data_IF_495016418431
#
_entry.id   IF_495016418431
#
_cell.length_a   1.000
_cell.length_b   1.000
_cell.length_c   1.000
_cell.angle_alpha   90.00
_cell.angle_beta   90.00
_cell.angle_gamma   90.00
#
_symmetry.space_group_name_H-M   'P 1'
#
loop_
_entity.id
_entity.type
_entity.pdbx_description
1 polymer ?
#
# COMPACT_ATOMS: atom_id res chain seq x y z
N UNK A 1 -5.14 36.01 -1.95
CA UNK A 1 -4.89 34.88 -2.09
C UNK A 1 -3.47 34.80 -2.31
N UNK A 2 -2.81 34.94 -0.80
CA UNK A 2 -1.32 34.28 -1.03
C UNK A 2 -0.90 33.94 -0.67
N UNK A 3 -0.72 32.34 -0.86
CA UNK A 3 -0.03 31.32 -0.58
C UNK A 3 1.49 31.83 -0.37
N UNK A 4 2.09 31.43 0.92
CA UNK A 4 3.63 31.71 1.12
C UNK A 4 4.38 31.19 1.55
N UNK A 5 5.38 30.74 0.60
CA UNK A 5 6.42 29.91 1.34
C UNK A 5 7.75 30.21 2.37
N UNK A 6 7.26 30.00 3.48
CA UNK A 6 8.81 30.21 4.32
C UNK A 6 10.15 29.71 4.71
N UNK A 7 9.39 28.20 3.88
CA UNK A 7 10.39 27.32 3.50
C UNK A 7 9.95 26.45 2.68
N UNK A 8 11.12 26.42 1.60
CA UNK A 8 11.12 25.87 0.17
C UNK A 8 11.93 24.25 0.46
N UNK A 9 11.66 23.21 -0.35
CA UNK A 9 12.05 22.25 -0.34
C UNK A 9 12.82 22.31 -2.05
N UNK A 10 13.86 21.68 -1.90
CA UNK A 10 14.44 21.64 -3.52
C UNK A 10 13.79 21.24 -4.38
N UNK A 11 14.17 21.66 -5.24
CA UNK A 11 13.66 21.82 -6.89
C UNK A 11 13.67 20.15 -7.25
N UNK A 12 12.42 19.68 -8.03
CA UNK A 12 12.11 18.44 -8.42
C UNK A 12 13.37 17.82 -9.45
N UNK A 13 13.88 18.66 -9.76
CA UNK A 13 15.05 18.23 -11.11
C UNK A 13 15.76 17.21 -10.80
N UNK A 14 16.11 17.19 -9.85
CA UNK A 14 17.77 16.63 -8.91
C UNK A 14 16.81 15.10 -9.02
N UNK A 15 15.67 15.15 -8.83
CA UNK A 15 14.89 13.62 -8.61
C UNK A 15 14.81 12.41 -9.73
N UNK A 16 14.58 13.46 -11.00
CA UNK A 16 14.22 12.74 -12.23
C UNK A 16 15.83 11.52 -12.39
N UNK A 17 17.30 11.98 -12.54
CA UNK A 17 17.87 11.61 -12.27
C UNK A 17 18.29 10.12 -11.82
N UNK A 18 18.07 10.23 -10.05
CA UNK A 18 17.90 9.43 -9.11
C UNK A 18 17.02 7.79 -9.70
N UNK A 19 15.70 8.42 -10.39
CA UNK A 19 14.86 7.45 -10.17
C UNK A 19 15.00 6.49 -11.56
N UNK A 20 16.25 7.73 -12.55
CA UNK A 20 16.51 6.60 -13.85
C UNK A 20 17.28 5.80 -13.56
N UNK A 21 18.18 5.88 -12.49
CA UNK A 21 19.57 4.81 -12.20
C UNK A 21 18.92 3.44 -11.50
N UNK A 22 17.84 3.85 -10.52
CA UNK A 22 16.65 3.32 -10.01
C UNK A 22 16.52 1.85 -10.65
N UNK A 23 15.32 2.61 -11.68
CA UNK A 23 14.92 1.24 -12.94
C UNK A 23 15.63 1.00 -13.49
N UNK A 24 17.45 1.18 -13.97
CA UNK A 24 17.58 0.47 -14.84
C UNK A 24 18.71 -1.05 -13.88
N UNK A 25 18.84 -0.48 -12.59
CA UNK A 25 19.32 -1.37 -11.59
C UNK A 25 18.37 -2.55 -11.02
N UNK A 26 16.93 -1.93 -11.29
CA UNK A 26 16.13 -3.13 -10.76
C UNK A 26 15.82 -4.05 -11.98
N UNK A 27 15.92 -3.28 -13.04
CA UNK A 27 15.63 -4.04 -14.51
C UNK A 27 16.60 -5.49 -14.31
N UNK A 28 17.99 -4.82 -14.50
CA UNK A 28 19.07 -5.49 -14.58
C UNK A 28 19.21 -6.85 -13.68
N UNK A 29 18.63 -6.64 -12.35
CA UNK A 29 18.50 -7.56 -11.14
C UNK A 29 17.60 -8.18 -11.39
N UNK A 30 16.42 -7.97 -11.78
CA UNK A 30 14.92 -8.44 -11.97
C UNK A 30 15.07 -9.98 -13.05
N UNK A 31 15.89 -9.42 -13.84
CA UNK A 31 16.13 -10.42 -15.39
C UNK A 31 17.44 -11.25 -14.88
N UNK A 32 18.39 -11.01 -13.98
CA UNK A 32 19.19 -12.09 -13.88
C UNK A 32 18.66 -13.05 -12.70
N UNK A 33 17.73 -12.64 -11.78
CA UNK A 33 16.90 -13.50 -11.26
C UNK A 33 15.88 -14.54 -11.90
N UNK A 34 15.28 -14.00 -13.08
CA UNK A 34 14.86 -14.77 -13.85
C UNK A 34 15.58 -15.79 -14.74
N UNK A 35 16.54 -15.59 -14.99
CA UNK A 35 17.62 -16.35 -16.03
C UNK A 35 18.35 -17.36 -14.88
N UNK A 36 18.62 -16.73 -13.81
CA UNK A 36 19.62 -17.83 -12.77
C UNK A 36 18.97 -18.04 -11.60
N UNK A 37 17.89 -18.16 -11.07
CA UNK A 37 16.62 -18.21 -9.92
C UNK A 37 17.17 -18.01 -8.61
N UNK A 38 17.19 -19.22 -7.86
CA UNK A 38 18.10 -19.28 -6.79
C UNK A 38 19.23 -19.13 -6.68
N UNK A 39 20.61 -19.16 -7.45
CA UNK A 39 21.91 -18.56 -7.47
C UNK A 39 21.64 -17.30 -7.99
N UNK A 40 21.00 -16.28 -8.78
CA UNK A 40 20.95 -14.81 -8.76
C UNK A 40 20.78 -14.73 -7.13
N UNK A 41 19.54 -14.76 -6.64
CA UNK A 41 19.21 -14.68 -5.29
C UNK A 41 20.07 -14.25 -4.32
N UNK A 42 20.97 -16.07 -4.15
CA UNK A 42 22.28 -16.23 -3.49
C UNK A 42 23.45 -15.16 -3.93
N UNK A 43 23.35 -14.60 -4.75
CA UNK A 43 24.42 -13.91 -5.00
C UNK A 43 24.38 -12.44 -4.68
N UNK A 44 23.22 -12.04 -4.96
CA UNK A 44 22.55 -11.00 -4.46
C UNK A 44 22.61 -10.80 -2.84
N UNK A 45 21.91 -11.66 -2.39
CA UNK A 45 21.97 -11.53 -0.48
C UNK A 45 23.42 -11.66 0.15
N UNK A 46 24.34 -12.27 -0.79
CA UNK A 46 25.79 -12.34 -0.07
C UNK A 46 26.03 -10.93 -0.86
N UNK A 47 26.24 -10.00 -1.25
CA UNK A 47 26.42 -8.78 -2.16
C UNK A 47 25.72 -7.98 -0.83
N UNK A 48 24.21 -8.00 -0.89
CA UNK A 48 24.22 -6.91 -0.15
C UNK A 48 23.88 -6.74 1.27
N UNK A 49 23.82 -8.16 1.85
CA UNK A 49 23.11 -8.65 2.68
C UNK A 49 24.00 -9.44 4.12
N UNK A 50 25.54 -9.90 3.07
CA UNK A 50 26.47 -10.51 3.45
C UNK A 50 25.68 -11.64 4.07
N UNK A 51 24.93 -12.29 3.65
CA UNK A 51 23.85 -13.66 4.43
C UNK A 51 23.70 -14.52 3.19
N UNK A 52 24.00 -15.43 3.27
CA UNK A 52 23.46 -16.74 1.89
C UNK A 52 23.68 -18.32 2.60
N UNK A 53 22.87 -18.32 3.80
CA UNK A 53 22.66 -19.49 3.99
C UNK A 53 22.08 -20.70 3.40
N UNK A 54 22.28 -21.86 3.86
CA UNK A 54 22.15 -23.03 3.27
C UNK A 54 20.17 -22.97 2.61
N UNK A 55 19.29 -22.33 3.40
CA UNK A 55 18.10 -22.41 3.12
C UNK A 55 17.77 -20.82 3.70
N UNK A 56 17.10 -20.12 3.06
CA UNK A 56 16.38 -18.67 3.18
C UNK A 56 14.89 -19.31 4.08
N UNK A 57 14.21 -19.96 3.50
CA UNK A 57 13.15 -20.21 4.59
C UNK A 57 13.52 -21.04 5.77
N UNK A 58 13.03 -20.66 6.95
CA UNK A 58 13.26 -20.87 7.86
C UNK A 58 12.42 -21.78 8.60
N UNK A 59 12.81 -22.78 9.09
CA UNK A 59 12.00 -24.25 9.45
C UNK A 59 11.35 -23.85 10.59
N UNK A 60 10.37 -24.51 11.09
CA UNK A 60 9.23 -24.17 12.23
C UNK A 60 10.19 -24.36 13.74
N UNK A 61 11.00 -25.50 13.74
CA UNK A 61 12.00 -24.96 14.97
C UNK A 61 12.83 -23.80 15.11
N UNK A 62 13.36 -23.50 13.62
CA UNK A 62 13.85 -22.29 13.82
C UNK A 62 13.42 -21.13 14.54
N UNK A 63 12.16 -21.02 13.47
CA UNK A 63 10.79 -20.04 13.66
C UNK A 63 10.55 -19.80 15.60
N UNK A 64 10.47 -20.99 16.25
CA UNK A 64 10.03 -21.30 17.30
C UNK A 64 11.34 -20.72 18.04
N UNK A 65 12.45 -20.95 18.04
CA UNK A 65 13.80 -20.95 18.57
C UNK A 65 14.05 -19.51 18.47
N UNK A 66 14.02 -19.16 17.39
CA UNK A 66 14.33 -16.92 16.99
C UNK A 66 12.97 -16.27 18.21
N UNK A 67 11.79 -16.99 17.74
CA UNK A 67 10.80 -16.54 18.84
C UNK A 67 11.32 -16.35 20.36
N UNK A 68 11.30 -17.52 20.99
CA UNK A 68 11.89 -17.95 21.90
C UNK A 68 12.91 -16.09 22.42
N UNK A 69 13.42 -15.69 21.59
CA UNK A 69 14.66 -15.03 21.99
C UNK A 69 13.60 -13.49 22.54
N UNK A 70 12.57 -13.59 22.27
CA UNK A 70 11.48 -12.09 22.38
C UNK A 70 11.02 -12.18 23.19
N UNK A 71 11.60 -10.72 24.68
CA UNK A 71 11.15 -10.54 25.71
C UNK A 71 9.94 -10.32 25.57
N UNK A 72 9.30 -10.88 26.96
CA UNK A 72 7.91 -10.85 26.83
C UNK A 72 7.40 -9.67 27.05
N UNK A 73 7.63 -8.54 27.12
CA UNK A 73 6.73 -7.38 26.99
C UNK A 73 6.82 -7.19 25.98
N UNK A 74 7.90 -6.92 24.99
CA UNK A 74 7.46 -6.52 23.47
C UNK A 74 6.77 -7.84 22.77
N UNK A 75 6.73 -8.95 23.08
CA UNK A 75 5.75 -9.77 22.85
C UNK A 75 4.35 -9.58 23.15
N UNK A 76 3.69 -9.26 24.38
CA UNK A 76 2.36 -8.45 24.65
C UNK A 76 2.35 -6.96 23.74
N UNK A 77 3.31 -6.55 23.21
CA UNK A 77 3.34 -5.40 22.90
C UNK A 77 2.82 -5.38 20.97
N UNK A 78 3.51 -7.00 20.67
CA UNK A 78 3.64 -7.30 19.33
C UNK A 78 2.05 -7.70 19.63
N UNK A 79 1.54 -8.39 20.27
CA UNK A 79 0.07 -8.90 20.42
C UNK A 79 -1.17 -7.90 20.19
N UNK A 80 -0.29 -7.07 21.07
CA UNK A 80 -1.65 -5.86 21.17
C UNK A 80 -2.05 -5.29 20.03
N UNK A 81 -0.76 -4.68 19.45
CA UNK A 81 -0.46 -4.13 18.37
C UNK A 81 -1.52 -4.77 16.85
N UNK A 82 -1.12 -6.29 16.52
CA UNK A 82 -1.90 -6.92 15.83
C UNK A 82 -2.85 -7.42 15.96
N UNK A 83 -3.45 -7.37 17.36
CA UNK A 83 -4.91 -7.38 17.40
C UNK A 83 -5.95 -6.30 17.04
N UNK A 84 -5.60 -4.91 17.52
CA UNK A 84 -5.73 -3.77 16.80
C UNK A 84 -6.04 -3.64 15.39
N UNK A 85 -4.87 -4.57 14.35
CA UNK A 85 -4.40 -4.78 13.03
C UNK A 85 -5.79 -5.39 12.72
N UNK A 86 -5.79 -6.51 13.47
CA UNK A 86 -7.02 -7.69 13.23
C UNK A 86 -8.39 -6.87 13.17
N UNK A 87 -8.52 -6.51 14.67
CA UNK A 87 -10.21 -5.73 14.43
C UNK A 87 -10.27 -4.90 13.19
N UNK A 88 -9.57 -3.84 13.09
CA UNK A 88 -9.93 -2.96 11.87
C UNK A 88 -10.48 -3.73 10.74
N UNK A 89 -9.54 -4.57 10.13
CA UNK A 89 -9.00 -5.58 8.93
C UNK A 89 -10.64 -6.23 9.22
N UNK A 90 -11.00 -6.81 9.91
CA UNK A 90 -12.24 -7.48 10.20
C UNK A 90 -13.82 -6.57 10.20
N UNK A 91 -13.88 -5.75 10.47
CA UNK A 91 -14.70 -4.27 10.36
C UNK A 91 -14.76 -4.25 8.63
N UNK A 92 -13.46 -3.44 8.28
CA UNK A 92 -13.64 -3.74 6.63
C UNK A 92 -13.96 -4.90 6.05
N UNK A 93 -13.86 -5.83 6.53
CA UNK A 93 -14.00 -7.21 5.60
C UNK A 93 -15.59 -7.47 5.62
N UNK A 94 -16.34 -7.16 7.03
CA UNK A 94 -17.30 -7.27 7.12
C UNK A 94 -18.54 -6.27 6.35
N UNK A 95 -18.00 -5.23 5.95
CA UNK A 95 -18.53 -4.56 4.93
C UNK A 95 -17.97 -4.52 3.41
N UNK A 96 -17.79 -5.83 3.34
CA UNK A 96 -17.59 -6.51 1.95
C UNK A 96 -18.67 -7.10 1.68
N UNK A 97 -19.77 -6.92 1.19
CA UNK A 97 -20.94 -7.62 0.62
C UNK A 97 -20.89 -8.22 -0.35
N UNK A 98 -21.02 -9.59 -0.70
CA UNK A 98 -21.81 -10.17 -2.19
C UNK A 98 -23.17 -9.47 -1.82
N UNK A 99 -23.13 -9.07 -3.39
CA UNK A 99 -24.50 -9.05 -4.40
C UNK A 99 -24.91 -9.76 -5.04
N UNK A 100 -25.94 -10.37 -4.90
CA UNK A 100 -27.04 -10.72 -5.95
C UNK A 100 -28.04 -9.96 -6.30
N UNK A 101 -28.75 -9.72 -7.54
CA UNK A 101 -29.87 -8.89 -7.98
C UNK A 101 -30.28 -9.04 -8.94
N UNK A 102 -31.99 -9.24 -9.34
CA UNK A 102 -32.52 -9.31 -10.16
C UNK A 102 -32.65 -7.96 -10.99
N UNK A 103 -31.84 -8.08 -11.77
CA UNK A 103 -31.83 -6.28 -12.59
C UNK A 103 -33.13 -5.71 -13.50
N UNK A 104 -33.35 -6.95 -14.52
CA UNK A 104 -34.18 -6.97 -15.66
C UNK A 104 -35.33 -8.50 -15.07
N UNK A 105 -36.69 -9.00 -15.59
CA UNK A 105 -36.90 -10.03 -15.13
C UNK A 105 -36.16 -11.44 -15.73
N UNK A 106 -35.72 -12.51 -15.03
CA UNK A 106 -35.37 -13.28 -15.19
C UNK A 106 -33.67 -13.28 -15.82
N UNK A 107 -33.15 -11.82 -14.97
CA UNK A 107 -31.42 -11.59 -14.83
C UNK A 107 -30.81 -11.30 -14.14
N UNK A 108 -29.87 -12.25 -13.59
CA UNK A 108 -29.67 -12.17 -12.39
C UNK A 108 -28.30 -11.61 -12.60
N UNK A 109 -27.90 -10.18 -11.85
CA UNK A 109 -26.78 -10.10 -11.73
C UNK A 109 -25.72 -10.23 -10.35
N UNK A 110 -24.60 -10.55 -10.42
CA UNK A 110 -23.76 -10.10 -8.80
C UNK A 110 -22.40 -9.92 -8.89
N UNK A 111 -21.66 -10.03 -7.61
CA UNK A 111 -20.71 -9.97 -7.62
C UNK A 111 -19.87 -10.79 -6.41
N UNK A 112 -19.07 -11.38 -6.17
CA UNK A 112 -18.15 -11.80 -4.92
C UNK A 112 -16.26 -11.67 -4.47
N UNK A 113 -16.50 -11.72 -3.23
CA UNK A 113 -15.31 -10.95 -2.90
C UNK A 113 -14.26 -12.26 -3.05
N UNK A 114 -13.39 -12.29 -4.03
CA UNK A 114 -12.25 -14.10 -3.92
C UNK A 114 -11.24 -13.57 -2.85
N UNK A 115 -10.83 -13.97 -1.98
CA UNK A 115 -9.23 -14.04 -1.81
C UNK A 115 -8.54 -14.34 -2.96
N UNK A 116 -7.30 -13.70 -3.20
CA UNK A 116 -5.84 -13.95 -4.12
C UNK A 116 -5.21 -15.39 -3.30
N UNK A 117 -5.04 -16.33 -4.36
CA UNK A 117 -4.54 -17.50 -4.02
C UNK A 117 -3.37 -17.39 -2.95
N UNK A 118 -2.70 -16.76 -3.44
CA UNK A 118 -1.31 -16.45 -2.66
C UNK A 118 -1.02 -15.04 -2.55
N UNK A 119 -0.15 -14.59 -1.62
CA UNK A 119 0.32 -13.10 -1.37
C UNK A 119 1.86 -13.20 -0.39
N UNK A 120 2.56 -12.67 -1.48
CA UNK A 120 4.00 -12.24 -1.11
C UNK A 120 4.30 -10.61 0.06
N UNK A 121 4.25 -10.57 1.48
CA UNK A 121 4.51 -9.68 2.27
C UNK A 121 6.08 -9.43 2.38
N UNK A 122 6.37 -8.18 1.65
CA UNK A 122 7.37 -7.57 2.05
C UNK A 122 7.89 -7.21 3.48
N UNK A 123 8.49 -7.61 4.65
CA UNK A 123 8.97 -6.63 5.82
C UNK A 123 10.24 -6.21 5.52
N UNK A 124 10.25 -4.75 5.75
CA UNK A 124 11.39 -3.89 5.79
C UNK A 124 12.30 -4.11 6.98
N UNK A 125 13.20 -4.54 7.43
CA UNK A 125 14.27 -4.80 8.37
C UNK A 125 15.99 -3.97 8.28
N UNK A 126 16.05 -3.47 7.23
CA UNK A 126 17.38 -2.98 6.85
C UNK A 126 17.92 -1.89 8.13
N UNK A 127 17.71 -0.95 8.10
CA UNK A 127 18.03 0.21 8.59
C UNK A 127 17.45 0.23 10.15
N UNK A 128 15.73 -0.16 10.31
CA UNK A 128 14.97 -0.32 11.33
C UNK A 128 14.25 -2.03 11.45
N UNK A 129 13.90 -2.28 12.30
CA UNK A 129 13.42 -3.89 12.25
C UNK A 129 12.08 -3.33 11.93
N UNK A 130 11.43 -3.18 10.81
CA UNK A 130 10.02 -2.95 10.97
C UNK A 130 8.48 -3.75 11.56
N UNK A 131 9.07 -3.95 13.07
CA UNK A 131 7.65 -5.13 13.57
C UNK A 131 6.12 -4.78 12.84
N UNK A 132 5.68 -3.65 12.69
CA UNK A 132 5.02 -3.27 12.44
C UNK A 132 4.20 -3.55 10.90
N UNK A 133 4.75 -3.72 10.12
CA UNK A 133 4.79 -3.91 8.86
C UNK A 133 4.52 -5.28 8.96
N UNK A 134 4.81 -6.63 9.26
CA UNK A 134 4.38 -7.34 9.14
C UNK A 134 2.57 -7.43 9.76
N UNK A 135 2.56 -7.05 10.69
CA UNK A 135 1.34 -6.76 11.46
C UNK A 135 0.29 -5.96 10.09
N UNK A 136 0.54 -5.22 9.23
CA UNK A 136 0.10 -4.56 8.47
C UNK A 136 0.11 -5.00 7.35
N UNK A 137 0.84 -6.16 6.86
CA UNK A 137 0.64 -6.99 5.46
C UNK A 137 0.34 -8.52 6.32
N UNK A 138 0.76 -8.94 6.89
CA UNK A 138 0.84 -11.04 7.41
C UNK A 138 -0.74 -10.98 7.77
N UNK A 139 -0.99 -10.16 9.48
CA UNK A 139 -1.86 -10.20 9.40
C UNK A 139 -3.83 -9.59 8.55
N UNK A 140 -3.34 -8.78 7.92
CA UNK A 140 -4.40 -8.22 7.06
C UNK A 140 -4.30 -9.24 6.08
N UNK A 141 -3.99 -9.65 5.39
CA UNK A 141 -4.04 -10.66 4.70
C UNK A 141 -4.71 -12.01 5.57
N UNK A 142 -4.11 -12.36 6.42
CA UNK A 142 -4.57 -13.09 6.96
C UNK A 142 -6.46 -13.05 7.37
N UNK A 143 -6.97 -12.07 7.48
CA UNK A 143 -8.13 -11.50 7.91
C UNK A 143 -9.07 -11.40 6.17
N UNK A 144 -7.99 -11.28 5.71
CA UNK A 144 -8.82 -11.30 4.01
C UNK A 144 -9.02 -13.28 3.93
N UNK A 145 -8.46 -13.79 4.53
CA UNK A 145 -8.54 -15.52 4.02
C UNK A 145 -7.58 -15.50 2.78
N UNK A 146 -6.48 -15.30 2.47
CA UNK A 146 -5.72 -15.31 1.99
C UNK A 146 -5.19 -16.97 1.95
N UNK A 147 -5.15 -17.89 0.99
CA UNK A 147 -4.95 -19.54 1.48
C UNK A 147 -2.97 -19.28 1.81
N UNK A 148 -2.15 -18.75 1.01
CA UNK A 148 -1.13 -19.09 1.07
C UNK A 148 -0.14 -17.77 1.42
N UNK A 149 0.04 -17.30 2.34
CA UNK A 149 0.74 -16.26 2.74
C UNK A 149 2.28 -16.45 2.92
N UNK A 150 3.05 -15.49 2.35
CA UNK A 150 4.76 -16.16 2.47
C UNK A 150 5.27 -14.66 2.82
N UNK A 151 5.73 -14.66 3.52
CA UNK A 151 6.64 -12.94 3.70
C UNK A 151 8.32 -13.48 4.04
N UNK A 152 8.72 -12.29 3.49
CA UNK A 152 10.33 -11.85 3.47
C UNK A 152 10.82 -11.14 4.21
N UNK A 153 12.01 -11.01 4.93
CA UNK A 153 12.66 -9.63 5.85
C UNK A 153 13.96 -9.93 5.41
N UNK A 154 14.90 -8.70 5.05
CA UNK A 154 16.20 -9.08 5.54
C UNK A 154 16.76 -9.62 6.56
N UNK A 155 18.00 -9.99 6.66
CA UNK A 155 18.56 -10.13 7.60
C UNK A 155 18.82 -9.22 8.62
N UNK A 156 19.27 -8.84 9.74
CA UNK A 156 19.12 -7.73 10.66
C UNK A 156 20.77 -7.84 11.73
N UNK A 157 21.63 -7.17 11.36
CA UNK A 157 23.10 -7.44 11.50
C UNK A 157 23.26 -9.15 11.30
N UNK A 158 23.12 -9.69 10.23
CA UNK A 158 23.54 -10.46 9.91
C UNK A 158 22.75 -12.10 10.22
N UNK A 159 21.49 -11.82 11.19
CA UNK A 159 20.33 -12.96 11.70
C UNK A 159 19.06 -12.51 11.65
N UNK A 160 17.96 -13.18 11.33
CA UNK A 160 17.04 -13.01 11.70
C UNK A 160 16.70 -12.20 12.44
N UNK A 161 15.65 -10.97 12.87
CA UNK A 161 15.08 -10.12 13.79
C UNK A 161 14.20 -11.57 14.46
N UNK A 162 14.26 -11.66 15.49
CA UNK A 162 13.21 -12.06 16.65
C UNK A 162 11.83 -11.81 16.66
N UNK A 163 11.56 -10.57 16.75
CA UNK A 163 10.37 -9.49 17.07
C UNK A 163 9.91 -9.36 15.41
N UNK A 164 10.70 -9.40 14.78
CA UNK A 164 9.97 -9.34 13.30
C UNK A 164 9.68 -10.69 12.97
N UNK A 165 10.04 -11.76 12.66
CA UNK A 165 9.71 -12.87 12.85
C UNK A 165 8.90 -13.18 13.23
N UNK A 166 8.72 -13.27 14.65
CA UNK A 166 7.17 -12.94 15.93
C UNK A 166 6.32 -12.42 15.08
N UNK A 167 6.17 -11.43 14.62
CA UNK A 167 5.52 -10.75 14.21
C UNK A 167 4.57 -11.42 13.08
N UNK A 168 5.83 -12.03 12.09
CA UNK A 168 5.33 -12.56 10.76
C UNK A 168 4.37 -13.64 11.09
N UNK A 169 4.63 -14.79 12.07
CA UNK A 169 4.77 -16.25 12.16
C UNK A 169 3.39 -15.86 13.07
N UNK A 170 2.84 -15.05 14.47
CA UNK A 170 1.71 -14.50 15.03
C UNK A 170 0.68 -13.98 14.10
N UNK A 171 1.41 -13.39 12.35
CA UNK A 171 0.42 -12.83 12.02
C UNK A 171 -0.38 -13.93 10.94
N UNK A 172 0.05 -14.86 10.83
CA UNK A 172 -0.49 -16.09 9.82
C UNK A 172 0.56 -16.42 8.95
N UNK A 173 1.68 -15.71 8.66
CA UNK A 173 2.76 -16.25 7.26
C UNK A 173 2.64 -17.61 7.17
N UNK A 174 2.21 -18.24 6.31
CA UNK A 174 2.62 -20.10 6.07
C UNK A 174 4.37 -20.36 6.00
N UNK A 175 5.10 -19.31 5.14
CA UNK A 175 6.51 -19.14 5.06
C UNK A 175 6.93 -18.25 5.42
N UNK A 176 8.12 -18.11 6.09
CA UNK A 176 8.74 -17.00 6.20
C UNK A 176 10.48 -17.06 5.60
N UNK A 177 10.56 -16.25 5.00
CA UNK A 177 12.18 -16.27 4.52
C UNK A 177 13.10 -14.88 4.84
N UNK A 178 14.13 -15.30 5.32
CA UNK A 178 15.00 -13.99 5.58
C UNK A 178 15.81 -13.90 4.51
N UNK A 179 15.59 -13.07 3.36
CA UNK A 179 15.95 -12.27 1.75
C UNK A 179 15.33 -10.96 1.88
N UNK A 180 16.23 -10.09 1.76
CA UNK A 180 15.63 -8.50 1.43
C UNK A 180 15.83 -8.04 -0.05
N UNK A 181 15.43 -6.65 -0.01
CA UNK A 181 15.68 -5.94 -1.46
C UNK A 181 14.73 -6.90 -2.27
N UNK A 182 15.67 -6.07 -3.36
CA UNK A 182 14.70 -6.10 -5.01
C UNK A 182 14.85 -7.80 -5.20
N UNK A 183 15.94 -8.64 -4.58
CA UNK A 183 15.75 -10.12 -4.72
C UNK A 183 14.50 -10.91 -4.22
N UNK A 184 14.18 -10.23 -2.81
CA UNK A 184 13.26 -11.08 -1.95
C UNK A 184 11.69 -10.80 -3.02
N UNK A 185 11.61 -9.58 -3.46
CA UNK A 185 10.70 -9.05 -4.36
C UNK A 185 10.54 -10.01 -5.48
N UNK A 186 11.85 -9.92 -6.35
CA UNK A 186 11.60 -10.70 -7.29
C UNK A 186 11.58 -11.57 -7.35
N UNK A 187 12.27 -12.69 -6.63
CA UNK A 187 11.93 -13.96 -6.16
C UNK A 187 10.24 -14.68 -5.66
N UNK A 188 9.64 -13.86 -5.32
CA UNK A 188 8.21 -13.76 -4.97
C UNK A 188 7.18 -13.65 -6.27
N UNK A 189 7.62 -12.44 -6.71
CA UNK A 189 6.86 -12.71 -8.37
C UNK A 189 7.31 -13.65 -9.04
N UNK A 190 8.67 -14.04 -9.89
CA UNK A 190 8.79 -14.60 -10.82
C UNK A 190 9.03 -16.16 -10.07
N UNK A 191 9.23 -16.52 -9.60
CA UNK A 191 9.92 -17.82 -8.24
C UNK A 191 10.98 -17.92 -8.76
N UNK A 192 11.47 -18.87 -7.63
CA UNK A 192 12.86 -19.55 -7.93
C UNK A 192 12.30 -20.94 -7.75
N UNK A 193 13.94 -21.85 -7.95
CA UNK A 193 13.04 -23.56 -7.25
C UNK A 193 12.62 -23.83 -6.17
N UNK A 194 13.46 -23.08 -4.96
CA UNK A 194 12.55 -22.99 -3.70
C UNK A 194 11.52 -22.29 -2.78
N UNK A 195 11.80 -20.75 -3.94
CA UNK A 195 10.45 -19.96 -3.80
C UNK A 195 9.33 -20.00 -5.13
N UNK A 196 7.78 -21.18 -4.69
CA UNK A 196 7.07 -20.71 -5.24
C UNK A 196 6.31 -18.81 -5.55
N UNK A 197 6.28 -18.60 -7.43
CA UNK A 197 5.51 -17.53 -7.21
C UNK A 197 4.10 -17.34 -6.87
N UNK A 198 3.98 -16.03 -6.28
CA UNK A 198 2.41 -15.53 -5.91
C UNK A 198 2.24 -14.81 -6.58
N UNK A 199 0.52 -14.72 -6.23
CA UNK A 199 -0.55 -13.84 -7.42
C UNK A 199 -0.22 -12.22 -6.80
N UNK A 200 0.27 -11.64 -5.72
CA UNK A 200 0.12 -10.28 -4.88
C UNK A 200 1.64 -10.08 -4.10
N UNK A 201 1.94 -9.12 -4.69
CA UNK A 201 3.24 -8.37 -3.41
C UNK A 201 2.34 -7.36 -2.93
N UNK A 202 2.65 -7.39 -1.43
CA UNK A 202 2.12 -6.45 -0.70
C UNK A 202 3.61 -5.96 0.42
N UNK A 203 3.51 -5.23 1.03
CA UNK A 203 4.61 -4.24 1.88
C UNK A 203 4.69 -3.16 1.35
N UNK A 204 5.53 -1.97 2.48
CA UNK A 204 6.20 -0.79 1.92
C UNK A 204 7.76 -1.14 1.42
N UNK A 205 8.86 -0.30 1.33
CA UNK A 205 10.11 -0.57 1.44
C UNK A 205 11.12 0.41 0.58
N UNK A 206 11.97 0.94 0.51
CA UNK A 206 12.75 1.48 -0.16
C UNK A 206 12.74 1.94 -1.84
N UNK A 207 13.26 2.67 -1.89
CA UNK A 207 13.06 3.33 -3.67
C UNK A 207 13.24 2.08 -4.80
N UNK A 208 14.10 1.02 -4.25
CA UNK A 208 14.46 -0.28 -5.48
C UNK A 208 13.61 -1.37 -5.25
N UNK A 209 12.99 -1.33 -3.92
CA UNK A 209 11.24 -2.19 -3.42
C UNK A 209 10.30 -1.91 -4.25
N UNK A 210 9.89 -0.26 -3.96
CA UNK A 210 9.15 0.19 -4.46
C UNK A 210 8.93 0.32 -6.33
N UNK A 211 10.56 0.26 -6.64
CA UNK A 211 10.42 0.37 -8.28
C UNK A 211 10.41 -1.38 -8.94
N UNK A 212 10.82 -2.36 -7.98
CA UNK A 212 10.30 -3.85 -8.35
C UNK A 212 9.22 -3.67 -8.88
N UNK A 213 8.47 -3.38 -7.23
CA UNK A 213 7.05 -3.85 -7.05
C UNK A 213 6.43 -2.75 -8.80
N UNK A 214 6.86 -2.13 -8.99
CA UNK A 214 6.06 -1.56 -10.28
C UNK A 214 6.46 -2.07 -11.46
N UNK A 215 7.60 -2.50 -11.84
CA UNK A 215 8.63 -3.24 -12.76
C UNK A 215 7.64 -5.01 -12.95
N UNK A 216 7.21 -5.19 -11.83
CA UNK A 216 7.08 -6.52 -11.87
C UNK A 216 5.15 -6.37 -11.72
N UNK A 217 4.36 -5.51 -11.81
CA UNK A 217 3.00 -5.25 -12.15
C UNK A 217 2.46 -5.81 -13.20
N UNK A 218 1.53 -6.42 -13.33
CA UNK A 218 1.43 -6.53 -14.88
C UNK A 218 1.51 -8.27 -14.84
N UNK A 219 2.59 -8.50 -14.42
CA UNK A 219 3.08 -10.39 -13.84
C UNK A 219 2.11 -10.62 -12.74
N UNK A 220 2.39 -9.89 -11.30
CA UNK A 220 1.63 -10.22 -10.37
C UNK A 220 0.88 -8.70 -9.79
N UNK A 221 0.49 -8.80 -9.19
CA UNK A 221 -0.79 -7.47 -8.37
C UNK A 221 0.08 -7.25 -7.20
N UNK A 222 -0.08 -5.59 -7.05
CA UNK A 222 0.79 -5.30 -6.06
C UNK A 222 -0.15 -4.22 -5.14
N UNK A 223 -0.03 -4.39 -4.12
CA UNK A 223 -1.14 -2.77 -3.18
C UNK A 223 -1.03 -2.10 -3.50
N UNK A 224 -0.08 -1.43 -4.09
CA UNK A 224 0.40 0.55 -4.27
C UNK A 224 1.70 0.74 -4.41
N UNK A 225 1.94 1.87 -5.31
CA UNK A 225 3.06 2.18 -4.98
C UNK A 225 3.31 3.14 -3.97
N UNK A 226 4.44 2.25 -2.79
CA UNK A 226 5.00 3.05 -1.41
C UNK A 226 6.85 3.29 -1.47
N UNK A 227 6.61 4.62 -1.53
CA UNK A 227 8.33 4.75 -2.11
C UNK A 227 8.49 5.54 -0.21
N UNK A 228 9.46 6.91 -0.98
CA UNK A 228 9.65 7.30 0.73
C UNK A 228 8.80 8.36 1.37
N UNK A 229 8.44 7.85 2.71
CA UNK A 229 7.58 8.30 3.74
C UNK A 229 7.55 9.91 3.48
N UNK A 230 5.96 10.26 3.17
CA UNK A 230 5.91 11.90 3.04
C UNK A 230 5.18 12.58 4.19
N UNK A 231 5.53 13.56 4.94
CA UNK A 231 4.44 14.02 6.06
C UNK A 231 4.08 15.25 6.11
N UNK A 232 2.56 15.77 6.21
CA UNK A 232 2.03 17.19 6.00
C UNK A 232 1.43 17.20 7.72
N UNK A 233 1.55 18.09 8.16
CA UNK A 233 0.80 19.05 9.29
C UNK A 233 0.08 19.82 8.79
N UNK A 234 -1.15 19.96 8.90
CA UNK A 234 -2.13 21.27 8.58
C UNK A 234 -2.67 21.54 10.18
N UNK A 235 -2.08 22.51 10.58
CA UNK A 235 -2.17 23.51 12.02
C UNK A 235 -2.77 25.03 11.83
N UNK A 236 -3.61 25.18 12.68
CA UNK A 236 -3.79 26.54 13.17
C UNK A 236 -3.13 26.88 14.47
N UNK A 237 -3.53 27.72 15.17
CA UNK A 237 -3.34 28.13 16.82
C UNK A 237 -3.66 27.33 17.77
N UNK A 238 -4.20 26.86 17.80
CA UNK A 238 -5.12 25.67 18.84
C UNK A 238 -4.15 24.88 19.27
N UNK A 239 -2.47 24.87 18.34
CA UNK A 239 -1.85 23.92 18.80
C UNK A 239 -0.46 24.67 18.87
N UNK A 240 0.40 23.88 19.67
CA UNK A 240 2.16 24.61 20.15
C UNK A 240 2.85 23.95 18.68
N UNK A 241 4.20 25.08 18.53
CA UNK A 241 5.01 24.91 17.59
C UNK A 241 5.93 23.12 18.36
N UNK A 242 5.74 22.82 19.12
CA UNK A 242 7.05 22.06 19.88
C UNK A 242 5.98 20.57 19.01
N UNK A 243 4.75 20.23 19.56
CA UNK A 243 3.77 19.13 19.11
C UNK A 243 4.41 19.40 17.55
N UNK A 244 4.11 20.41 16.67
CA UNK A 244 4.52 20.21 14.67
C UNK A 244 5.81 19.91 14.49
N UNK A 245 6.62 20.02 15.66
CA UNK A 245 8.38 20.01 15.08
C UNK A 245 8.23 18.96 15.43
N UNK A 246 7.61 18.07 16.65
CA UNK A 246 8.27 17.24 16.81
C UNK A 246 7.58 15.83 15.86
N UNK A 247 6.26 16.17 15.60
CA UNK A 247 5.92 15.23 14.76
C UNK A 247 6.15 15.10 13.26
N UNK A 248 6.93 16.85 12.50
CA UNK A 248 7.20 16.78 12.06
C UNK A 248 8.48 15.78 11.11
N UNK A 249 9.39 15.88 12.80
CA UNK A 249 11.21 15.17 12.84
C UNK A 249 10.81 13.53 12.57
N UNK A 250 9.86 13.14 13.71
CA UNK A 250 9.78 12.00 13.81
C UNK A 250 9.10 11.01 12.61
N UNK A 251 8.91 11.55 11.64
CA UNK A 251 8.82 11.50 10.51
C UNK A 251 10.03 11.45 9.17
N UNK A 252 10.49 12.55 9.25
CA UNK A 252 11.88 12.70 9.15
C UNK A 252 13.22 11.83 8.86
N UNK A 253 13.07 11.17 10.11
CA UNK A 253 14.49 10.54 10.67
C UNK A 253 14.20 9.06 9.50
N UNK A 254 13.13 8.66 8.61
CA UNK A 254 12.88 7.68 8.12
C UNK A 254 13.69 7.40 7.18
N UNK A 255 14.33 8.89 6.41
CA UNK A 255 15.28 8.48 5.34
C UNK A 255 15.86 10.17 4.82
N UNK A 256 16.91 9.93 4.16
CA UNK A 256 17.31 11.50 3.69
C UNK A 256 16.54 12.36 3.23
N UNK A 257 15.63 11.99 2.03
CA UNK A 257 14.40 12.14 1.18
C UNK A 257 12.94 11.72 1.79
N UNK A 258 12.74 12.11 2.74
CA UNK A 258 11.76 12.20 3.33
C UNK A 258 10.97 13.67 4.12
N UNK A 259 10.00 13.96 2.94
CA UNK A 259 9.65 15.22 2.49
C UNK A 259 8.83 15.44 3.84
N UNK A 260 8.62 16.50 4.92
CA UNK A 260 7.93 16.73 5.90
C UNK A 260 7.53 18.41 5.90
N UNK A 261 6.12 18.47 6.24
CA UNK A 261 5.80 20.17 5.70
C UNK A 261 4.81 20.31 6.64
N UNK A 262 4.44 21.55 6.85
CA UNK A 262 3.84 22.67 8.07
C UNK A 262 3.58 23.29 6.65
N UNK A 263 1.50 23.63 7.38
CA UNK A 263 0.63 24.45 6.20
C UNK A 263 -0.33 24.71 7.20
N UNK A 264 -0.02 25.93 7.82
CA UNK A 264 -0.96 27.02 8.80
C UNK A 264 -1.67 28.17 8.41
N UNK A 265 -2.18 28.90 9.04
CA UNK A 265 -2.57 29.67 8.52
C UNK A 265 -2.18 30.88 9.94
N UNK A 266 -1.57 30.40 10.86
CA UNK A 266 -0.92 30.84 11.92
C UNK A 266 0.50 31.62 11.60
N UNK A 267 0.94 32.39 11.28
CA UNK A 267 2.30 32.98 10.85
C UNK A 267 2.94 32.90 12.37
N UNK A 268 2.67 32.94 13.77
CA UNK A 268 3.69 32.51 14.85
C UNK A 268 3.26 31.28 15.26
N UNK A 269 2.85 30.61 14.07
CA UNK A 269 3.34 29.04 14.54
C UNK A 269 3.76 28.76 13.65
N UNK A 270 3.89 28.97 12.77
CA UNK A 270 5.06 29.21 11.50
C UNK A 270 6.39 29.20 11.56
N UNK A 271 6.68 30.28 12.32
CA UNK A 271 7.84 30.81 12.63
C UNK A 271 8.64 29.89 13.96
N UNK A 272 7.33 29.73 14.79
CA UNK A 272 8.09 29.12 16.13
C UNK A 272 8.03 27.59 15.87
N UNK A 273 7.55 27.06 14.82
CA UNK A 273 8.18 25.60 14.36
C UNK A 273 9.16 25.42 13.97
N UNK A 274 9.41 26.66 13.32
CA UNK A 274 11.12 27.05 12.44
C UNK A 274 12.20 26.40 13.69
N UNK A 275 11.90 27.84 14.96
CA UNK A 275 12.41 27.62 15.68
C UNK A 275 12.94 26.08 16.51
N UNK A 276 11.46 25.97 16.79
CA UNK A 276 11.59 24.28 17.62
C UNK A 276 12.46 23.25 17.32
N UNK A 277 12.08 23.34 15.39
CA UNK A 277 12.76 22.16 15.07
C UNK A 277 14.35 22.12 14.92
N UNK A 278 14.96 23.49 15.28
CA UNK A 278 16.28 23.85 15.34
C UNK A 278 16.75 23.42 16.23
N UNK A 279 15.77 23.48 17.66
CA UNK A 279 15.96 22.88 18.27
C UNK A 279 15.78 21.68 19.37
N UNK A 280 14.72 21.19 18.47
CA UNK A 280 14.88 19.42 18.99
C UNK A 280 15.76 18.63 17.84
N UNK A 281 16.18 18.95 16.73
CA UNK A 281 17.42 18.79 15.76
C UNK A 281 18.88 18.11 16.93
N UNK A 282 19.11 19.32 17.85
CA UNK A 282 20.13 19.34 19.13
C UNK A 282 20.16 18.38 19.92
N UNK A 283 18.81 17.79 20.46
CA UNK A 283 18.84 16.44 21.10
C UNK A 283 18.15 15.52 20.17
N UNK A 284 17.92 15.40 19.49
CA UNK A 284 17.65 14.30 18.59
C UNK A 284 18.05 12.77 18.09
N UNK A 285 17.98 11.91 18.60
CA UNK A 285 19.33 11.05 18.39
C UNK A 285 19.52 10.65 17.04
N UNK A 286 18.00 10.75 16.21
CA UNK A 286 18.18 10.42 14.51
C UNK A 286 18.42 11.43 14.03
N UNK A 287 18.91 12.83 14.29
CA UNK A 287 19.23 13.93 13.81
C UNK A 287 19.91 13.95 12.38
N UNK A 288 21.14 13.31 12.50
CA UNK A 288 22.18 13.14 11.55
C UNK A 288 21.29 12.61 9.73
N UNK A 289 20.33 12.07 10.24
CA UNK A 289 18.73 11.47 9.13
C UNK A 289 17.96 12.58 9.18
N UNK A 290 17.63 13.00 10.29
CA UNK A 290 16.04 14.45 10.48
C UNK A 290 16.76 15.26 9.59
N UNK A 291 17.72 15.92 10.12
CA UNK A 291 17.97 17.00 9.66
C UNK A 291 18.65 17.31 7.72
N UNK A 292 19.28 16.09 7.52
CA UNK A 292 19.12 16.20 5.83
C UNK A 292 17.72 16.12 5.49
N UNK A 293 16.67 15.36 5.88
CA UNK A 293 15.64 15.33 5.11
C UNK A 293 15.03 16.90 5.37
N UNK A 294 15.20 17.34 6.58
CA UNK A 294 14.24 18.60 6.84
C UNK A 294 15.08 19.41 6.19
N UNK A 295 16.20 19.74 5.90
CA UNK A 295 16.72 20.80 4.91
C UNK A 295 16.58 20.74 3.82
N UNK A 296 16.53 19.23 2.80
CA UNK A 296 16.44 19.59 1.75
C UNK A 296 14.88 19.38 1.28
N UNK A 297 14.28 18.18 2.26
CA UNK A 297 12.84 18.35 1.90
C UNK A 297 11.28 18.68 2.72
N UNK A 298 11.94 19.92 3.35
CA UNK A 298 11.31 20.55 4.89
C UNK A 298 10.55 21.42 4.11
N UNK A 299 9.45 21.58 4.43
CA UNK A 299 8.63 23.07 4.24
C UNK A 299 7.74 23.67 5.24
N UNK A 300 7.47 24.58 4.72
CA UNK A 300 6.80 25.62 5.58
C UNK A 300 5.99 26.58 4.94
N UNK A 301 4.27 26.32 4.79
CA UNK A 301 3.63 26.95 4.10
C UNK A 301 2.31 27.54 4.34
N UNK A 302 2.70 29.22 4.84
CA UNK A 302 1.79 30.12 5.65
C UNK A 302 0.39 30.41 4.37
N UNK A 303 -0.76 29.85 4.84
CA UNK A 303 -2.11 30.16 3.67
C UNK A 303 -2.78 31.23 4.78
N UNK A 304 -3.68 31.95 3.77
CA UNK A 304 -4.64 32.72 4.73
C UNK A 304 -6.18 32.49 4.93
N UNK A 305 -6.31 30.86 4.51
CA UNK A 305 -7.74 30.55 4.86
C UNK A 305 -7.53 28.87 5.01
N UNK A 306 -8.72 28.45 5.67
CA UNK A 306 -8.88 26.56 5.49
C UNK A 306 -8.54 26.28 4.02
N UNK A 307 -9.70 26.42 3.41
CA UNK A 307 -9.58 26.31 2.19
C UNK A 307 -8.12 26.27 1.35
N UNK A 308 -7.75 27.37 1.36
CA UNK A 308 -6.18 26.91 0.78
C UNK A 308 -5.47 26.53 1.47
N UNK A 309 -5.41 26.39 2.71
CA UNK A 309 -5.01 24.93 3.22
C UNK A 309 -5.21 23.37 2.75
N UNK A 310 -6.52 23.01 2.35
CA UNK A 310 -6.90 22.10 2.01
C UNK A 310 -6.54 22.28 0.26
N UNK A 311 -6.60 23.39 -0.32
CA UNK A 311 -5.89 23.24 -1.67
C UNK A 311 -4.46 22.95 -1.98
N UNK A 312 -3.60 23.33 -0.71
CA UNK A 312 -2.04 22.69 -0.93
C UNK A 312 -2.40 21.47 -0.60
N UNK A 313 -2.94 21.12 0.53
CA UNK A 313 -2.54 19.20 0.75
C UNK A 313 -3.50 18.61 -0.43
N UNK A 314 -4.27 18.81 -1.06
CA UNK A 314 -4.87 18.37 -2.05
C UNK A 314 -3.96 18.39 -3.27
N UNK A 315 -2.97 19.30 -4.19
CA UNK A 315 -2.11 19.37 -4.55
C UNK A 315 -0.76 18.48 -4.45
N UNK A 316 -0.86 18.84 -2.95
CA UNK A 316 0.42 17.75 -2.48
C UNK A 316 0.51 16.21 -2.22
N UNK A 317 -1.23 16.24 -2.08
CA UNK A 317 -1.55 14.38 -1.94
C UNK A 317 -0.61 13.80 -0.99
N UNK A 318 -0.20 13.69 -0.20
CA UNK A 318 0.90 13.24 0.83
C UNK A 318 0.23 12.08 1.55
N UNK A 319 1.48 11.54 1.60
CA UNK A 319 1.45 10.07 2.42
C UNK A 319 0.30 10.14 3.60
N UNK A 320 0.67 10.77 4.60
CA UNK A 320 0.53 11.20 6.02
C UNK A 320 0.24 12.78 6.13
N UNK A 321 -0.98 12.64 5.94
CA UNK A 321 -1.82 14.06 6.20
C UNK A 321 -2.72 14.30 8.02
N UNK A 322 -1.58 14.82 9.12
CA UNK A 322 -2.37 14.83 10.11
C UNK A 322 -2.81 16.18 10.37
N UNK A 323 -4.36 16.32 10.29
CA UNK A 323 -4.75 17.69 10.99
C UNK A 323 -5.10 17.74 12.33
N UNK A 324 -4.70 18.90 12.61
CA UNK A 324 -4.45 19.70 14.22
C UNK A 324 -5.06 21.45 14.11
N UNK A 325 -6.36 21.58 13.94
CA UNK A 325 -7.09 22.56 13.42
C UNK A 325 -8.38 22.72 14.71
N UNK A 326 -8.97 23.85 14.51
CA UNK A 326 -10.63 23.97 15.30
C UNK A 326 -11.71 23.31 14.33
N UNK A 327 -11.44 22.73 13.17
CA UNK A 327 -12.06 22.29 11.81
C UNK A 327 -11.31 20.91 11.31
N UNK A 328 -11.04 19.99 12.30
CA UNK A 328 -11.00 18.41 11.87
C UNK A 328 -11.95 18.10 11.39
N UNK A 329 -13.21 17.92 11.47
CA UNK A 329 -14.45 17.29 10.87
C UNK A 329 -14.43 17.64 9.67
N UNK A 330 -14.39 18.56 9.47
CA UNK A 330 -14.38 19.78 8.13
C UNK A 330 -13.72 18.79 7.08
N UNK A 331 -11.97 18.73 7.64
CA UNK A 331 -11.04 18.37 6.40
C UNK A 331 -11.27 17.07 6.43
N UNK A 332 -12.08 16.33 7.47
CA UNK A 332 -12.46 14.75 6.98
C UNK A 332 -13.29 14.69 6.04
N UNK A 333 -14.63 15.53 5.93
CA UNK A 333 -15.42 15.89 4.64
C UNK A 333 -15.05 16.23 3.50
N UNK A 334 -14.12 17.06 3.69
CA UNK A 334 -13.56 17.80 2.18
C UNK A 334 -12.40 17.82 1.76
N UNK A 335 -11.22 16.34 2.49
CA UNK A 335 -10.41 16.53 2.18
C UNK A 335 -10.65 15.02 0.62
N UNK A 336 -9.71 14.83 0.00
CA UNK A 336 -9.72 13.74 -1.02
C UNK A 336 -8.75 13.01 -1.58
N UNK A 337 -7.51 13.75 -1.40
CA UNK A 337 -6.25 13.43 -1.75
C UNK A 337 -5.47 12.94 -0.84
N UNK A 338 -5.33 11.92 -0.05
CA UNK A 338 -4.14 11.34 0.89
C UNK A 338 -3.98 10.26 1.03
N UNK A 339 -2.82 9.27 1.59
CA UNK A 339 -2.61 7.83 2.04
C UNK A 339 -3.18 8.06 3.44
N UNK A 340 -2.99 8.60 4.37
CA UNK A 340 -4.20 8.27 5.21
C UNK A 340 -4.07 9.14 6.01
N UNK A 341 -5.28 9.77 6.71
CA UNK A 341 -5.67 10.83 7.49
C UNK A 341 -5.84 10.60 9.36
N UNK A 342 -5.16 11.55 9.85
CA UNK A 342 -5.04 11.31 11.27
C UNK A 342 -5.77 12.74 11.50
N UNK A 343 -6.87 12.72 12.54
CA UNK A 343 -7.12 13.63 12.74
C UNK A 343 -7.26 14.44 14.68
N UNK A 344 -6.96 15.63 14.77
CA UNK A 344 -6.93 16.28 16.24
C UNK A 344 -5.15 15.94 16.63
N UNK A 345 -4.94 16.65 17.76
CA UNK A 345 -3.76 16.73 18.50
C UNK A 345 -3.59 15.42 19.33
N UNK A 346 -4.23 14.45 19.70
CA UNK A 346 -4.35 13.49 20.43
C UNK A 346 -3.87 12.32 19.71
N UNK A 347 -4.10 12.43 17.85
CA UNK A 347 -3.72 11.40 17.12
C UNK A 347 -2.19 12.20 16.24
N UNK A 348 -1.59 10.97 16.19
CA UNK A 348 -0.37 11.07 15.68
C UNK A 348 -0.02 9.99 14.46
N UNK A 349 0.88 10.29 13.84
CA UNK A 349 0.93 9.41 12.49
C UNK A 349 2.02 7.95 13.64
N UNK A 350 2.65 8.00 14.36
CA UNK A 350 3.12 7.11 15.15
C UNK A 350 2.27 5.75 15.89
N UNK A 351 1.36 6.65 16.39
CA UNK A 351 0.22 5.50 16.96
C UNK A 351 -0.42 4.96 15.82
N UNK A 352 -0.86 5.66 14.51
CA UNK A 352 -1.68 4.74 13.55
C UNK A 352 -0.67 3.97 12.75
N UNK A 353 0.95 4.05 12.80
CA UNK A 353 1.79 3.60 12.06
C UNK A 353 1.90 1.76 12.73
N UNK A 354 1.85 2.02 14.50
CA UNK A 354 2.33 0.71 14.88
C UNK A 354 1.25 0.34 15.84
N UNK A 355 0.40 1.07 16.52
CA UNK A 355 -0.81 0.87 17.45
C UNK A 355 -2.14 0.34 17.33
N UNK A 356 -2.82 1.57 16.74
CA UNK A 356 -4.15 1.81 16.41
C UNK A 356 -5.18 0.95 15.73
N UNK A 357 -4.21 0.56 14.46
CA UNK A 357 -5.31 -0.56 14.10
C UNK A 357 -5.65 -0.32 12.40
N UNK A 358 -4.98 1.50 12.03
CA UNK A 358 -5.34 1.61 10.51
C UNK A 358 -4.06 0.93 9.72
N UNK A 359 -4.14 1.24 8.39
CA UNK A 359 -2.51 0.17 8.25
C UNK A 359 -1.49 1.39 7.60
N UNK A 360 -0.37 1.22 7.82
CA UNK A 360 0.55 2.46 7.49
C UNK A 360 1.10 1.94 5.93
N UNK A 361 0.86 0.95 5.24
CA UNK A 361 1.27 0.96 4.01
C UNK A 361 0.44 1.84 3.12
N UNK A 362 0.84 3.16 3.01
CA UNK A 362 0.27 4.45 2.53
C UNK A 362 0.41 4.56 1.19
N UNK A 363 -0.21 5.05 0.29
CA UNK A 363 0.14 5.66 -1.49
C UNK A 363 1.19 6.91 -0.99
N UNK A 364 2.63 6.77 -1.69
CA UNK A 364 3.64 7.60 -1.92
C UNK A 364 3.35 8.89 -3.36
N UNK A 365 4.09 9.80 -3.56
CA UNK A 365 4.11 10.29 -4.77
C UNK A 365 2.85 10.40 -5.74
N UNK A 366 2.14 11.26 -4.64
CA UNK A 366 0.77 11.14 -5.24
C UNK A 366 -0.42 10.44 -5.44
N UNK A 367 0.35 9.29 -5.55
CA UNK A 367 -0.67 8.26 -5.42
C UNK A 367 -2.10 8.34 -4.51
N UNK A 368 -1.96 9.14 -3.44
CA UNK A 368 -3.43 9.23 -2.67
C UNK A 368 -4.32 9.78 -3.69
N UNK A 369 -4.24 10.49 -4.84
CA UNK A 369 -5.41 10.84 -5.85
C UNK A 369 -6.32 9.86 -6.32
N UNK A 370 -5.29 8.23 -6.51
CA UNK A 370 -6.22 7.23 -7.02
C UNK A 370 -6.10 6.27 -6.25
N UNK A 371 -5.85 6.13 -5.39
CA UNK A 371 -5.61 4.87 -4.34
C UNK A 371 -5.40 5.27 -3.05
N UNK A 372 -5.98 4.67 -2.11
CA UNK A 372 -5.63 4.53 -0.18
C UNK A 372 -5.14 3.70 0.21
N UNK A 373 -4.40 3.40 1.46
CA UNK A 373 -3.96 2.55 2.07
C UNK A 373 -3.94 0.88 1.67
N UNK A 374 -3.43 0.51 2.14
CA UNK A 374 -3.19 -1.33 2.19
C UNK A 374 -4.33 -1.59 3.09
N UNK A 375 -5.37 -2.04 2.94
CA UNK A 375 -6.45 -2.88 3.28
C UNK A 375 -7.18 -3.84 3.02
N UNK A 376 -7.74 -4.69 3.84
CA UNK A 376 -8.57 -6.32 3.39
C UNK A 376 -9.13 -5.97 2.43
N UNK A 377 -9.27 -5.29 1.79
CA UNK A 377 -9.74 -5.54 -0.04
C UNK A 377 -8.67 -5.62 -0.80
N UNK A 378 -7.50 -5.13 -0.79
CA UNK A 378 -6.45 -5.26 -1.84
C UNK A 378 -6.59 -6.55 -1.34
N UNK A 379 -6.46 -7.36 -0.59
CA UNK A 379 -6.43 -9.06 -0.84
C UNK A 379 -7.40 -9.99 -1.74
N UNK A 380 -8.29 -8.80 -1.75
CA UNK A 380 -9.66 -9.65 -2.25
C UNK A 380 -9.71 -8.96 -3.83
N UNK A 381 -10.43 -10.08 -4.80
CA UNK A 381 -10.41 -9.45 -6.22
C UNK A 381 -12.22 -9.80 -6.03
N UNK A 382 -13.05 -8.66 -6.96
CA UNK A 382 -14.34 -8.63 -6.97
C UNK A 382 -14.73 -9.06 -8.33
N UNK A 383 -15.21 -10.07 -8.20
CA UNK A 383 -15.99 -10.96 -9.64
C UNK A 383 -17.12 -10.88 -9.66
N UNK A 384 -17.55 -10.19 -10.85
CA UNK A 384 -18.75 -10.44 -11.52
C UNK A 384 -19.10 -11.60 -12.10
N UNK A 385 -20.59 -12.16 -11.64
CA UNK A 385 -21.26 -12.95 -12.62
C UNK A 385 -22.43 -12.61 -13.10
N UNK A 386 -23.09 -13.36 -14.07
CA UNK A 386 -24.22 -12.81 -14.48
C UNK A 386 -25.31 -14.03 -14.90
N UNK A 387 -26.75 -14.25 -15.00
CA UNK A 387 -27.17 -15.59 -15.22
C UNK A 387 -28.68 -15.38 -15.64
N UNK A 388 -28.89 -15.51 -16.66
CA UNK A 388 -30.20 -15.62 -17.42
C UNK A 388 -31.01 -16.99 -17.05
N UNK A 389 -32.34 -16.70 -16.47
CA UNK A 389 -33.18 -17.97 -15.50
C UNK A 389 -34.50 -17.97 -16.70
N UNK A 390 -34.73 -17.33 -17.32
CA UNK A 390 -36.01 -17.59 -18.30
C UNK A 390 -35.88 -17.15 -19.82
N UNK A 391 -37.10 -18.05 -20.25
CA UNK A 391 -36.60 -18.03 -22.03
C UNK A 391 -36.96 -16.65 -22.52
N UNK A 392 -38.34 -15.87 -21.90
CA UNK A 392 -38.59 -14.29 -22.23
C UNK A 392 -37.40 -13.59 -22.12
N UNK A 393 -36.39 -13.55 -20.85
CA UNK A 393 -35.33 -12.80 -20.65
C UNK A 393 -34.13 -12.98 -21.80
N UNK A 394 -34.08 -14.89 -21.69
CA UNK A 394 -33.11 -14.95 -23.22
C UNK A 394 -33.08 -14.49 -24.68
N UNK A 395 -34.60 -14.30 -25.08
CA UNK A 395 -35.03 -13.62 -26.02
C UNK A 395 -34.84 -12.59 -26.05
N UNK A 396 -35.52 -11.66 -24.98
CA UNK A 396 -35.35 -9.71 -24.97
C UNK A 396 -33.96 -9.54 -24.69
N UNK A 397 -32.71 -10.50 -24.18
CA UNK A 397 -31.30 -10.06 -23.83
C UNK A 397 -31.01 -10.09 -25.41
N UNK A 398 -31.47 -11.15 -26.25
CA UNK A 398 -30.22 -11.91 -27.35
C UNK A 398 -30.77 -10.84 -28.22
N UNK A 399 -31.89 -10.38 -28.85
CA UNK A 399 -32.27 -9.04 -29.59
C UNK A 399 -31.77 -7.70 -29.30
N UNK A 400 -31.47 -6.87 -27.98
CA UNK A 400 -30.92 -6.12 -27.98
C UNK A 400 -29.20 -6.16 -27.86
N UNK A 401 -28.58 -7.32 -28.06
CA UNK A 401 -27.26 -7.82 -27.59
C UNK A 401 -26.92 -8.20 -29.23
N UNK A 402 -27.87 -8.74 -30.12
CA UNK A 402 -27.98 -9.23 -31.93
C UNK A 402 -27.55 -7.67 -32.53
N UNK A 403 -28.67 -6.08 -32.28
CA UNK A 403 -28.65 -5.42 -32.94
C UNK A 403 -27.11 -4.54 -32.17
N UNK A 404 -26.66 -4.65 -30.95
CA UNK A 404 -26.12 -3.80 -30.51
C UNK A 404 -24.51 -4.33 -31.32
N UNK A 405 -24.41 -5.77 -31.15
CA UNK A 405 -23.17 -6.48 -31.71
C UNK A 405 -22.95 -6.00 -33.44
N UNK A 406 -24.57 -6.36 -34.11
CA UNK A 406 -24.24 -5.65 -35.85
C UNK A 406 -24.33 -3.99 -35.75
N UNK A 407 -24.45 -3.15 -35.12
CA UNK A 407 -23.95 -1.65 -34.92
C UNK A 407 -22.72 -1.89 -34.76
N UNK A 408 -22.20 -2.58 -33.82
CA UNK A 408 -20.77 -2.28 -33.90
C UNK A 408 -19.67 -3.34 -35.17
N UNK A 409 -20.58 -4.09 -35.96
CA UNK A 409 -19.86 -4.75 -36.61
C UNK A 409 -19.51 -6.32 -36.79
N UNK A 410 -19.57 -6.40 -34.87
CA UNK A 410 -19.76 -7.92 -34.40
C UNK A 410 -20.57 -9.26 -34.90
N UNK A 411 -20.38 -9.36 -36.13
CA UNK A 411 -20.94 -10.57 -36.69
C UNK A 411 -21.15 -11.71 -35.83
N UNK A 412 -19.97 -12.22 -35.42
CA UNK A 412 -19.96 -13.23 -34.90
C UNK A 412 -20.68 -13.56 -32.97
N UNK A 413 -20.46 -12.37 -32.54
CA UNK A 413 -21.67 -11.86 -31.39
C UNK A 413 -22.98 -11.80 -31.39
N UNK A 414 -23.04 -10.98 -32.76
CA UNK A 414 -24.39 -11.14 -33.22
C UNK A 414 -25.04 -12.51 -33.23
N UNK A 415 -24.70 -13.54 -34.16
CA UNK A 415 -25.08 -14.81 -33.53
C UNK A 415 -24.73 -15.75 -32.47
N UNK A 416 -24.26 -15.29 -31.30
CA UNK A 416 -24.05 -15.52 -30.39
C UNK A 416 -25.79 -15.86 -29.58
N UNK A 417 -26.18 -14.22 -30.08
CA UNK A 417 -27.47 -13.43 -29.57
C UNK A 417 -28.67 -14.52 -30.03
N UNK A 418 -28.31 -13.98 -31.40
CA UNK A 418 -29.60 -15.03 -32.68
C UNK A 418 -29.41 -16.43 -32.31
N UNK A 419 -28.61 -16.74 -31.84
CA UNK A 419 -28.86 -18.30 -31.83
C UNK A 419 -29.42 -18.20 -29.99
N UNK A 420 -29.66 -17.63 -29.48
CA UNK A 420 -30.66 -17.79 -28.26
C UNK A 420 -32.39 -17.04 -28.54
N UNK A 421 -32.25 -16.46 -29.06
CA UNK A 421 -33.70 -15.79 -29.82
C UNK A 421 -34.06 -17.11 -30.78
N UNK A 422 -33.28 -17.97 -31.51
CA UNK A 422 -34.32 -18.65 -32.18
C UNK A 422 -34.33 -19.88 -31.44
N UNK A 423 -33.69 -20.56 -30.24
CA UNK A 423 -33.71 -20.97 -29.72
C UNK A 423 -34.90 -21.20 -28.78
N UNK A 424 -34.64 -20.26 -27.73
CA UNK A 424 -35.44 -19.67 -26.84
C UNK A 424 -36.95 -19.01 -26.70
N UNK A 425 -36.54 -17.82 -27.51
CA UNK A 425 -37.92 -17.18 -28.62
C UNK A 425 -38.44 -18.02 -29.51
N UNK A 426 -38.25 -18.88 -30.09
CA UNK A 426 -38.60 -19.36 -31.66
C UNK A 426 -39.40 -18.23 -32.42
N UNK A 427 -38.28 -17.34 -32.40
CA UNK A 427 -38.16 -15.91 -33.72
C UNK A 427 -36.91 -16.70 -34.70
N UNK A 428 -37.49 -16.23 -36.03
CA UNK A 428 -36.55 -16.50 -37.15
C UNK A 428 -35.57 -15.21 -37.28
N UNK A 429 -34.36 -15.77 -37.28
CA UNK A 429 -33.65 -14.58 -37.44
C UNK A 429 -32.44 -14.84 -38.83
N UNK A 430 -32.40 -14.65 -39.53
CA UNK A 430 -31.52 -15.27 -40.68
C UNK A 430 -29.92 -14.86 -40.26
N UNK A 431 -29.40 -16.45 -40.53
CA UNK A 431 -27.82 -15.78 -40.19
C UNK A 431 -26.89 -15.17 -40.83
N UNK A 432 -26.23 -14.34 -39.73
CA UNK A 432 -25.08 -12.96 -40.42
C UNK A 432 -26.07 -11.56 -40.34
N UNK A 433 -27.23 -11.46 -39.42
CA UNK A 433 -28.07 -10.59 -39.94
C UNK A 433 -28.33 -10.01 -38.02
N UNK A 434 -28.91 -8.76 -38.02
CA UNK A 434 -29.49 -8.84 -36.77
C UNK A 434 -30.85 -9.22 -36.01
N UNK A 435 -31.19 -8.93 -35.58
CA UNK A 435 -32.68 -9.66 -34.55
C UNK A 435 -33.33 -8.21 -34.94
N UNK A 436 -34.69 -8.57 -35.06
CA UNK A 436 -35.56 -7.30 -35.69
C UNK A 436 -36.17 -6.86 -34.39
#
# INVERSE_FOLDING_TARGET
MAITYLKHAKPDADKAQDDAQTRAVVETTLTDIEARGDQAVRDLAQKFDQYAPASFRLSEEQIHKIIAKVPARDMEDIKFAQQQVRNFAQVQRDSMLDVEVETLPGVILGHKHIPVQSVGCYVPAGKFPMVASAHMSVATASVAGVPRIIACTPPFNGEPNPAVVAAMHLGGAHEIYVIGGIQAVGAMAIGTETIKPVHLLVGPGNAFVAEAKRQLFGRVGIDLFAGPTETMIIADDTVDAEMCATDMLGQAEHGYNSPAALVTTSRALAEATLLEIDRILQILPTADTASVSWRDYGEVILCDTHAEMLQVSEQKAYEHVQVMTDRDDWYLEHMTCYGGLFLGPRTNVSNGDKVIGTNHTLPTRKAGRYTGGLWVGKYLKTHSYQKITTDEAATMVGEYGSRLCMLEGFVGHAEQCNLRVRRYGKKHVPYGTGAQ
#
